data_IF_179809263236
#
_entry.id   IF_179809263236
#
_cell.length_a   1.000
_cell.length_b   1.000
_cell.length_c   1.000
_cell.angle_alpha   90.00
_cell.angle_beta   90.00
_cell.angle_gamma   90.00
#
_symmetry.space_group_name_H-M   'P 1'
#
loop_
_entity.id
_entity.type
_entity.pdbx_description
1 polymer ?
#
# COMPACT_ATOMS: atom_id res chain seq x y z
N UNK A 1 -6.85 10.90 18.01
CA UNK A 1 -7.05 11.57 15.97
C UNK A 1 -5.89 10.86 15.80
N UNK A 2 -6.27 9.76 14.92
CA UNK A 2 -5.18 8.54 14.62
C UNK A 2 -4.19 8.74 13.67
N UNK A 3 -4.63 9.96 12.60
CA UNK A 3 -4.22 10.16 11.35
C UNK A 3 -4.07 11.88 11.09
N UNK A 4 -3.89 12.42 11.41
CA UNK A 4 -4.15 14.32 11.62
C UNK A 4 -2.70 14.83 11.82
N UNK A 5 -2.24 15.47 11.15
CA UNK A 5 -0.84 16.25 11.75
C UNK A 5 -1.08 17.64 12.78
N UNK A 6 -0.42 17.59 13.74
CA UNK A 6 -0.63 18.55 14.44
C UNK A 6 -1.31 19.97 14.43
N UNK A 7 0.13 20.46 13.50
CA UNK A 7 -0.16 21.72 12.92
C UNK A 7 -2.00 21.85 12.05
N UNK A 8 -2.31 20.79 11.77
CA UNK A 8 -3.73 21.23 10.91
C UNK A 8 -4.65 20.87 12.12
N UNK A 9 -4.50 19.83 12.71
CA UNK A 9 -5.52 19.88 14.00
C UNK A 9 -5.72 21.35 15.60
N UNK A 10 -4.45 21.78 15.05
CA UNK A 10 -4.62 23.12 15.83
C UNK A 10 -5.17 24.47 14.99
N UNK A 11 -4.79 24.10 13.42
CA UNK A 11 -5.56 25.49 12.70
C UNK A 11 -7.02 25.05 12.49
N UNK A 12 -7.61 23.90 12.62
CA UNK A 12 -9.01 23.78 12.59
C UNK A 12 -9.72 23.70 14.18
N UNK A 13 -9.04 23.85 15.32
CA UNK A 13 -9.51 24.46 16.76
C UNK A 13 -9.44 25.94 16.61
N UNK A 14 -8.75 26.34 15.94
CA UNK A 14 -8.85 28.08 15.41
C UNK A 14 -10.21 28.34 14.43
N UNK A 15 -10.28 27.68 13.34
CA UNK A 15 -11.41 27.81 12.72
C UNK A 15 -12.31 27.71 13.20
N UNK A 16 -13.33 26.83 14.19
CA UNK A 16 -14.26 26.14 14.60
C UNK A 16 -13.60 26.08 16.11
N UNK A 17 -13.81 27.15 16.94
CA UNK A 17 -13.85 27.01 18.43
C UNK A 17 -14.79 26.63 18.86
N UNK A 18 -15.75 27.12 18.71
CA UNK A 18 -17.60 26.75 19.50
C UNK A 18 -17.90 25.18 19.34
N UNK A 19 -16.81 24.23 18.64
CA UNK A 19 -17.47 22.64 18.67
C UNK A 19 -15.84 21.95 19.41
N UNK A 20 -16.17 21.08 20.14
CA UNK A 20 -15.98 20.14 21.03
C UNK A 20 -15.25 18.72 19.58
N UNK A 21 -14.10 18.47 19.81
CA UNK A 21 -13.43 18.02 18.81
C UNK A 21 -12.95 16.89 19.42
N UNK A 22 -13.89 15.18 18.82
CA UNK A 22 -13.65 14.45 19.47
C UNK A 22 -12.84 13.36 18.56
N UNK A 23 -12.06 12.32 18.90
CA UNK A 23 -11.61 10.95 18.52
C UNK A 23 -12.31 10.11 17.69
N UNK A 24 -13.21 9.87 16.36
CA UNK A 24 -14.04 8.88 16.44
C UNK A 24 -13.47 7.75 15.14
N UNK A 25 -11.64 7.83 15.31
CA UNK A 25 -10.89 6.77 14.33
C UNK A 25 -11.52 5.39 14.90
N UNK A 26 -11.55 4.65 16.19
CA UNK A 26 -11.98 3.76 16.83
C UNK A 26 -13.45 3.22 15.67
N UNK A 27 -14.34 4.31 16.10
CA UNK A 27 -15.86 4.02 15.14
C UNK A 27 -15.91 3.72 13.88
N UNK A 28 -15.12 4.47 13.34
CA UNK A 28 -14.34 4.30 11.73
C UNK A 28 -14.30 2.92 11.17
N UNK A 29 -13.23 2.52 11.94
CA UNK A 29 -12.26 1.33 11.97
C UNK A 29 -13.19 0.10 12.49
N UNK A 30 -14.21 0.12 13.30
CA UNK A 30 -15.46 -0.62 13.62
C UNK A 30 -15.96 -1.15 12.61
N UNK A 31 -16.70 0.51 11.43
CA UNK A 31 -17.43 0.54 10.58
C UNK A 31 -16.75 -0.07 9.03
N UNK A 32 -15.54 -0.06 9.34
CA UNK A 32 -15.06 -0.64 8.12
C UNK A 32 -14.37 -2.01 7.84
N UNK A 33 -14.72 -2.63 9.56
CA UNK A 33 -14.80 -4.09 9.74
C UNK A 33 -15.91 -4.92 8.90
N UNK A 34 -16.55 -4.51 8.70
CA UNK A 34 -18.01 -4.81 7.85
C UNK A 34 -18.11 -4.68 6.44
N UNK A 35 -17.70 -5.61 5.72
CA UNK A 35 -17.47 -5.10 3.89
C UNK A 35 -19.03 -5.12 3.69
N UNK A 36 -19.79 -4.04 3.00
CA UNK A 36 -21.04 -3.87 2.21
C UNK A 36 -20.59 -5.03 0.97
N UNK A 37 -21.83 -5.25 0.47
CA UNK A 37 -21.72 -6.59 -0.78
C UNK A 37 -20.75 -5.90 -2.07
N UNK A 38 -20.85 -4.82 -1.89
CA UNK A 38 -20.30 -4.01 -2.97
C UNK A 38 -18.75 -4.01 -2.73
N UNK A 39 -18.45 -3.65 -1.76
CA UNK A 39 -17.11 -3.43 -1.22
C UNK A 39 -16.06 -5.08 -1.65
N UNK A 40 -16.81 -5.93 -0.69
CA UNK A 40 -16.19 -7.67 -0.97
C UNK A 40 -16.30 -7.99 -2.80
N UNK A 41 -16.77 -7.22 -3.38
CA UNK A 41 -16.87 -7.50 -4.94
C UNK A 41 -15.43 -6.58 -5.22
N UNK A 42 -15.55 -5.32 -5.00
CA UNK A 42 -14.06 -5.02 -5.40
C UNK A 42 -13.33 -5.69 -5.07
N UNK A 43 -13.11 -6.32 -3.77
CA UNK A 43 -12.42 -7.19 -3.15
C UNK A 43 -11.42 -8.16 -4.23
N UNK A 44 -12.65 -8.96 -4.78
CA UNK A 44 -12.52 -10.12 -5.41
C UNK A 44 -11.71 -9.33 -7.23
N UNK A 45 -12.44 -8.36 -7.84
CA UNK A 45 -12.29 -7.88 -8.74
C UNK A 45 -10.41 -7.63 -8.21
N UNK A 46 -10.32 -7.11 -7.69
CA UNK A 46 -8.54 -6.80 -7.35
C UNK A 46 -8.17 -8.14 -6.93
N UNK A 47 -8.38 -9.06 -6.30
CA UNK A 47 -7.84 -10.12 -6.07
C UNK A 47 -7.64 -11.21 -7.51
N UNK A 48 -8.47 -10.71 -8.44
CA UNK A 48 -8.62 -11.54 -9.90
C UNK A 48 -6.98 -11.21 -10.74
N UNK A 49 -7.15 -9.57 -10.58
CA UNK A 49 -5.93 -9.01 -11.25
C UNK A 49 -5.09 -9.49 -10.89
N UNK A 50 -4.68 -9.71 -9.18
CA UNK A 50 -3.47 -10.31 -8.89
C UNK A 50 -3.10 -11.68 -9.45
N UNK A 51 -4.37 -12.38 -8.90
CA UNK A 51 -4.33 -13.82 -9.84
C UNK A 51 -3.76 -13.96 -10.92
N UNK A 52 -4.16 -13.25 -11.99
CA UNK A 52 -3.34 -12.98 -13.30
C UNK A 52 -1.92 -12.47 -13.31
N UNK A 53 -1.42 -11.70 -12.46
CA UNK A 53 -0.31 -11.28 -12.39
C UNK A 53 0.49 -12.44 -12.20
N UNK A 54 -0.02 -12.76 -10.85
CA UNK A 54 0.88 -13.97 -10.30
C UNK A 54 1.21 -15.43 -11.14
N UNK A 55 0.11 -15.76 -12.34
CA UNK A 55 0.40 -16.81 -12.98
C UNK A 55 1.08 -16.33 -14.02
N UNK A 56 1.25 -15.29 -14.34
CA UNK A 56 1.94 -13.88 -15.57
C UNK A 56 3.45 -14.45 -15.32
N UNK A 57 3.68 -13.54 -13.94
CA UNK A 57 5.36 -13.78 -13.87
C UNK A 57 5.82 -15.10 -13.76
N UNK A 58 5.36 -16.63 -13.65
CA UNK A 58 6.10 -17.41 -13.97
C UNK A 58 6.31 -17.68 -15.31
N UNK A 59 5.70 -17.06 -16.16
CA UNK A 59 6.07 -17.26 -18.09
C UNK A 59 7.71 -16.08 -17.84
N UNK A 60 7.90 -15.36 -17.16
CA UNK A 60 9.20 -14.49 -17.49
C UNK A 60 10.36 -14.48 -16.40
N UNK A 61 9.42 -14.94 -15.03
CA UNK A 61 11.04 -14.64 -14.18
C UNK A 61 11.68 -15.85 -14.35
N UNK A 62 13.00 -15.67 -14.35
CA UNK A 62 14.52 -16.42 -14.56
C UNK A 62 15.68 -16.21 -13.44
N UNK A 63 16.34 -16.94 -13.58
CA UNK A 63 17.30 -16.36 -12.37
C UNK A 63 18.09 -15.49 -13.52
N UNK A 64 19.22 -14.53 -12.36
CA UNK A 64 19.88 -13.76 -13.12
C UNK A 64 19.12 -12.21 -13.12
N UNK A 65 17.67 -12.34 -13.03
CA UNK A 65 16.66 -10.64 -13.05
C UNK A 65 17.45 -10.63 -11.83
N UNK A 66 17.02 -8.82 -11.76
CA UNK A 66 16.90 -8.40 -10.60
C UNK A 66 15.38 -8.12 -10.10
N UNK A 67 15.60 -7.49 -8.95
CA UNK A 67 14.36 -7.62 -8.50
C UNK A 67 13.86 -6.34 -9.20
N UNK A 68 14.14 -5.38 -9.76
CA UNK A 68 13.70 -4.51 -10.84
C UNK A 68 12.95 -4.57 -11.50
N UNK A 69 13.62 -5.21 -12.27
CA UNK A 69 12.89 -5.95 -13.76
C UNK A 69 11.76 -6.33 -13.66
N UNK A 70 11.90 -7.49 -11.97
CA UNK A 70 10.16 -8.05 -12.49
C UNK A 70 9.64 -7.27 -11.58
N UNK A 71 9.77 -6.26 -11.08
CA UNK A 71 9.13 -5.49 -10.12
C UNK A 71 8.23 -4.73 -11.41
N UNK A 72 9.17 -4.28 -12.59
CA UNK A 72 9.12 -3.63 -13.66
C UNK A 72 7.50 -4.32 -14.83
N UNK A 73 7.87 -5.71 -14.83
CA UNK A 73 6.98 -6.05 -15.49
C UNK A 73 5.50 -6.26 -14.83
N UNK A 74 5.69 -6.85 -13.55
CA UNK A 74 4.68 -6.69 -12.51
C UNK A 74 3.70 -5.59 -12.81
N UNK A 75 3.97 -4.74 -12.56
CA UNK A 75 3.86 -3.33 -12.96
C UNK A 75 2.73 -2.76 -13.67
N UNK A 76 3.71 -3.08 -15.47
CA UNK A 76 3.13 -3.08 -16.31
C UNK A 76 1.70 -4.15 -16.66
N UNK A 77 2.01 -5.10 -15.74
CA UNK A 77 0.62 -6.01 -15.84
C UNK A 77 -0.49 -5.65 -15.43
N UNK A 78 0.03 -5.39 -13.66
CA UNK A 78 -1.06 -4.72 -13.05
C UNK A 78 -1.73 -3.41 -13.54
N UNK A 79 -1.37 -2.55 -14.04
CA UNK A 79 -1.97 -1.19 -14.40
C UNK A 79 -2.62 -1.51 -15.76
N UNK A 80 -1.99 -2.33 -16.91
CA UNK A 80 -2.80 -2.64 -17.89
C UNK A 80 -4.43 -3.22 -17.60
N UNK A 81 -4.24 -4.06 -16.66
CA UNK A 81 -5.61 -4.68 -16.00
C UNK A 81 -6.18 -3.84 -15.20
N UNK A 82 -6.00 -2.74 -14.96
CA UNK A 82 -6.53 -1.27 -14.12
C UNK A 82 -6.15 -1.56 -12.36
N UNK A 83 -5.10 -1.65 -12.40
CA UNK A 83 -4.23 -1.61 -10.95
C UNK A 83 -4.24 0.09 -10.45
N UNK A 84 -4.41 0.49 -9.79
CA UNK A 84 -4.58 2.10 -9.67
C UNK A 84 -3.21 2.90 -9.55
N UNK A 85 -2.08 2.12 -9.43
CA UNK A 85 -0.54 2.47 -9.44
C UNK A 85 0.08 2.28 -8.24
N UNK A 86 -0.84 3.09 -7.12
CA UNK A 86 -0.31 3.17 -5.93
C UNK A 86 -1.14 2.59 -5.00
N UNK A 87 -0.79 1.90 -3.73
CA UNK A 87 -1.83 0.95 -2.75
C UNK A 87 -1.66 2.28 -1.70
N UNK A 88 -2.65 2.78 -0.68
CA UNK A 88 -2.62 3.72 0.21
C UNK A 88 -2.93 2.76 1.45
N UNK A 89 -1.82 2.64 2.61
CA UNK A 89 -2.31 2.32 3.83
C UNK A 89 -2.86 3.20 4.56
N UNK A 90 -3.83 2.98 5.37
CA UNK A 90 -3.95 3.92 6.79
C UNK A 90 -3.48 3.78 7.99
N UNK A 91 -2.09 4.40 7.39
CA UNK A 91 -1.26 5.71 8.19
C UNK A 91 -1.05 6.57 7.75
N UNK A 92 0.03 7.31 8.86
CA UNK A 92 0.51 8.87 7.58
C UNK A 92 1.67 8.35 6.80
N UNK A 93 1.56 9.13 5.54
CA UNK A 93 2.54 9.07 4.78
C UNK A 93 2.72 7.52 4.28
N UNK A 94 1.73 6.36 4.47
CA UNK A 94 2.06 4.83 4.27
C UNK A 94 1.92 4.89 3.17
N UNK A 95 2.19 4.86 1.44
CA UNK A 95 1.76 4.81 0.17
C UNK A 95 2.96 3.68 -0.11
N UNK A 96 2.86 2.12 -1.18
CA UNK A 96 3.28 1.11 -1.74
C UNK A 96 3.18 1.57 -3.05
N UNK A 97 4.19 0.89 -3.58
CA UNK A 97 4.07 0.93 -5.06
C UNK A 97 3.16 -0.45 -5.36
N UNK A 98 2.77 -0.95 -6.95
CA UNK A 98 1.94 -2.17 -7.50
C UNK A 98 2.47 -3.54 -5.81
N UNK A 99 3.43 -3.57 -5.39
CA UNK A 99 4.25 -4.99 -5.51
C UNK A 99 5.29 -4.59 -4.88
N UNK A 100 5.57 -5.24 -3.63
CA UNK A 100 6.90 -5.74 -3.41
C UNK A 100 7.91 -7.06 -4.09
N UNK A 101 8.72 -6.98 -4.52
CA UNK A 101 9.42 -7.76 -5.33
C UNK A 101 10.85 -7.64 -4.28
N UNK A 102 10.97 -9.42 -3.72
CA UNK A 102 11.67 -9.20 -2.74
C UNK A 102 12.56 -10.85 -3.09
N UNK A 103 13.98 -10.76 -2.53
CA UNK A 103 14.95 -11.83 -2.99
C UNK A 103 16.09 -11.51 -2.07
N UNK A 104 15.93 -12.95 -1.33
CA UNK A 104 17.23 -13.66 -0.68
C UNK A 104 17.29 -12.65 0.70
N UNK A 105 18.23 -11.72 0.81
CA UNK A 105 18.14 -10.81 2.13
C UNK A 105 17.28 -9.76 2.29
N UNK A 106 17.19 -9.35 1.14
CA UNK A 106 16.21 -8.24 0.88
C UNK A 106 14.92 -8.11 1.27
N UNK A 107 14.02 -9.81 1.45
CA UNK A 107 12.94 -9.92 1.71
C UNK A 107 12.70 -9.73 3.33
N UNK A 108 14.12 -9.97 4.22
CA UNK A 108 14.13 -9.70 5.72
C UNK A 108 14.63 -8.62 6.10
N UNK A 109 14.54 -7.19 5.16
CA UNK A 109 14.85 -6.06 5.62
C UNK A 109 13.53 -5.36 6.26
N UNK A 110 13.19 -4.91 7.18
CA UNK A 110 12.36 -4.09 7.66
C UNK A 110 12.55 -2.55 7.42
N UNK A 111 11.17 -2.25 6.76
CA UNK A 111 10.83 -0.83 5.88
C UNK A 111 10.02 0.06 7.31
N UNK A 112 9.77 1.23 6.92
CA UNK A 112 8.69 1.82 7.69
C UNK A 112 7.30 1.54 7.22
N UNK A 113 7.58 1.06 6.00
CA UNK A 113 5.74 0.61 5.83
C UNK A 113 5.14 -0.46 7.02
N UNK A 114 4.10 0.02 7.09
CA UNK A 114 3.39 -1.01 8.22
C UNK A 114 2.94 -2.50 7.31
N UNK A 115 3.57 -3.03 6.95
CA UNK A 115 3.50 -4.37 6.23
C UNK A 115 4.61 -5.55 6.73
N UNK A 116 4.41 -6.78 7.07
CA UNK A 116 5.02 -7.74 7.20
C UNK A 116 6.33 -7.93 6.34
N UNK A 117 6.44 -7.37 5.10
CA UNK A 117 7.73 -7.20 4.38
C UNK A 117 8.08 -5.52 4.21
N UNK A 118 9.53 -5.05 4.27
CA UNK A 118 9.33 -4.12 3.53
C UNK A 118 10.24 -3.61 2.77
N UNK A 119 11.69 -4.55 2.58
CA UNK A 119 12.92 -4.28 1.59
C UNK A 119 13.22 -2.84 1.47
N UNK A 120 15.00 -2.36 1.15
CA UNK A 120 15.78 -2.01 0.82
C UNK A 120 14.86 -0.52 0.19
N UNK A 121 14.60 -1.03 -1.01
CA UNK A 121 14.61 -0.38 -1.90
C UNK A 121 15.80 0.55 -2.90
N UNK A 122 15.40 1.05 -3.85
CA UNK A 122 16.29 1.19 -4.95
C UNK A 122 17.04 2.81 -4.74
N UNK A 123 16.33 3.49 -3.39
CA UNK A 123 16.66 4.62 -3.83
C UNK A 123 16.62 5.41 -1.59
N UNK A 124 17.24 5.95 -0.98
CA UNK A 124 16.92 6.72 0.06
C UNK A 124 15.54 7.27 0.32
N UNK A 125 15.12 7.91 -0.90
CA UNK A 125 13.74 8.56 -0.57
C UNK A 125 12.58 7.67 -0.94
N UNK A 126 12.62 6.52 -1.59
CA UNK A 126 11.92 5.30 -1.13
C UNK A 126 12.67 4.00 -0.33
N UNK A 127 12.66 4.03 0.77
CA UNK A 127 13.43 2.96 1.61
C UNK A 127 12.13 1.92 1.95
N UNK A 128 11.54 1.41 0.27
CA UNK A 128 10.89 0.02 0.48
C UNK A 128 10.53 -0.31 -0.93
N UNK A 129 10.43 -1.75 -1.30
CA UNK A 129 10.73 -2.79 -2.08
C UNK A 129 11.77 -3.23 -3.11
N UNK A 130 11.85 -3.53 -3.99
CA UNK A 130 12.71 -3.98 -4.86
C UNK A 130 13.97 -3.18 -4.65
N UNK A 131 15.42 -3.92 -4.78
CA UNK A 131 16.66 -2.95 -5.18
C UNK A 131 17.66 -3.77 -6.21
#
# INVERSE_FOLDING_TARGET
>A
MDSLPVNLFLRYQQIFPEFEWVDISKIILRLRMIKTPYEVEQIRKAAQILHHGYMKIKEFIKEGMTELEVDGDLAFLARRDGHMGVLRIRSWDQEMTHAHVLSGENGAVVSFLDSPHGGSGNTPAMAQGAS
#
